data_IF_573990801030
#
_entry.id   IF_573990801030
#
_cell.length_a   1.000
_cell.length_b   1.000
_cell.length_c   1.000
_cell.angle_alpha   90.00
_cell.angle_beta   90.00
_cell.angle_gamma   90.00
#
_symmetry.space_group_name_H-M   'P 1'
#
loop_
_entity.id
_entity.type
_entity.pdbx_description
1 polymer ?
#
# COMPACT_ATOMS: atom_id res chain seq x y z
N UNK A 1 8.45 -12.43 -1.06
CA UNK A 1 7.32 -11.90 -0.40
C UNK A 1 6.09 -12.59 -0.99
N UNK A 2 5.17 -12.81 -0.92
CA UNK A 2 3.78 -12.74 -1.27
C UNK A 2 3.14 -11.67 -1.66
N UNK A 3 2.79 -11.11 -2.32
CA UNK A 3 2.78 -9.66 -2.79
C UNK A 3 0.74 -9.79 -2.92
N UNK A 4 0.32 -11.41 -2.78
CA UNK A 4 -0.91 -11.20 -3.16
C UNK A 4 -2.41 -10.31 -2.49
N UNK A 5 -3.44 -9.76 -2.67
CA UNK A 5 -4.45 -9.27 -1.89
C UNK A 5 -4.65 -10.48 -0.80
N UNK A 6 -5.01 -9.68 0.30
CA UNK A 6 -5.75 -10.68 1.34
C UNK A 6 -7.34 -10.19 2.11
N UNK A 7 -8.09 -11.41 1.78
CA UNK A 7 -9.48 -10.85 2.14
C UNK A 7 -10.00 -12.20 3.08
N UNK A 8 -10.51 -11.27 3.92
CA UNK A 8 -11.07 -12.29 5.08
C UNK A 8 -12.66 -11.57 5.27
N UNK A 9 -13.55 -12.27 4.66
CA UNK A 9 -15.08 -12.16 4.69
C UNK A 9 -15.61 -12.48 6.14
N UNK A 10 -16.59 -11.79 6.66
CA UNK A 10 -17.45 -12.53 7.98
C UNK A 10 -19.00 -11.88 7.58
N UNK A 11 -20.00 -12.21 9.03
CA UNK A 11 -21.24 -12.47 8.88
C UNK A 11 -20.65 -10.70 9.43
N UNK A 12 -20.38 -10.37 9.84
CA UNK A 12 -20.64 -8.93 10.65
C UNK A 12 -20.74 -7.79 9.45
N UNK A 13 -21.12 -6.53 10.34
CA UNK A 13 -21.42 -5.21 9.34
C UNK A 13 -20.78 -4.46 9.53
N UNK A 14 -18.85 -4.55 9.83
CA UNK A 14 -18.41 -3.87 9.53
C UNK A 14 -17.02 -4.40 9.23
N UNK A 15 -16.11 -3.36 8.51
CA UNK A 15 -15.00 -4.44 7.62
C UNK A 15 -14.02 -3.26 7.62
N UNK A 16 -12.57 -4.12 7.90
CA UNK A 16 -11.31 -3.26 7.72
C UNK A 16 -10.63 -3.34 6.12
N UNK A 17 -10.24 -2.25 5.61
CA UNK A 17 -10.04 -1.64 4.27
C UNK A 17 -8.30 -1.35 4.79
N UNK A 18 -7.49 -2.17 4.41
CA UNK A 18 -6.03 -2.05 4.21
C UNK A 18 -5.40 -1.32 3.13
N UNK A 19 -4.76 -0.04 3.11
CA UNK A 19 -4.25 0.25 1.89
C UNK A 19 -2.76 0.75 2.42
N UNK A 20 -1.88 0.10 1.17
CA UNK A 20 -0.64 0.51 1.14
C UNK A 20 -0.10 1.30 0.34
N UNK A 21 1.33 2.02 0.94
CA UNK A 21 1.84 3.17 0.45
C UNK A 21 2.60 2.32 -1.21
N UNK A 22 3.46 3.90 -1.90
CA UNK A 22 3.59 3.82 -2.77
C UNK A 22 4.75 2.19 -3.01
N UNK A 23 5.37 1.50 -3.90
CA UNK A 23 6.32 0.50 -4.01
C UNK A 23 5.68 -0.15 -2.75
N UNK A 24 4.95 -0.53 -2.22
CA UNK A 24 4.44 -1.58 -1.22
C UNK A 24 3.38 -2.28 -1.75
N UNK A 25 2.98 -3.15 -0.85
CA UNK A 25 2.27 -4.36 -0.89
C UNK A 25 1.30 -4.45 0.17
N UNK A 26 -0.26 -5.44 -0.21
CA UNK A 26 -0.63 -5.88 1.40
C UNK A 26 0.33 -6.81 2.23
N UNK A 27 1.56 -7.53 1.95
CA UNK A 27 2.44 -7.96 2.60
C UNK A 27 3.07 -6.74 4.30
N UNK A 28 3.05 -5.65 3.91
CA UNK A 28 2.99 -4.59 4.44
C UNK A 28 2.17 -4.73 6.11
N UNK A 29 1.14 -5.42 6.25
CA UNK A 29 -0.05 -5.30 7.13
C UNK A 29 0.07 -6.61 7.67
N UNK A 30 1.33 -7.91 7.09
CA UNK A 30 1.23 -8.61 7.82
C UNK A 30 1.08 -8.89 9.18
N UNK A 31 1.87 -8.42 9.88
CA UNK A 31 1.61 -8.38 11.54
C UNK A 31 0.79 -7.84 12.12
N UNK A 32 0.10 -6.86 11.28
CA UNK A 32 -1.09 -6.33 11.94
C UNK A 32 -2.20 -7.06 11.95
N UNK A 33 -2.35 -8.03 10.76
CA UNK A 33 -3.75 -9.07 10.50
C UNK A 33 -4.18 -9.64 11.39
N UNK A 34 -3.02 -10.14 12.38
CA UNK A 34 -3.74 -10.69 13.64
C UNK A 34 -3.90 -10.12 14.87
N UNK A 35 -3.58 -8.76 14.90
CA UNK A 35 -4.55 -8.06 15.83
C UNK A 35 -5.91 -7.53 15.51
N UNK A 36 -6.67 -7.72 14.12
CA UNK A 36 -8.11 -7.68 13.86
C UNK A 36 -8.65 -8.81 14.05
N UNK A 37 -9.68 -8.36 15.36
CA UNK A 37 -10.53 -9.55 15.66
C UNK A 37 -11.33 -10.39 14.45
N UNK A 38 -11.45 -11.69 14.40
CA UNK A 38 -11.39 -12.42 13.92
C UNK A 38 -13.27 -12.26 13.24
N UNK A 39 -13.86 -11.39 13.53
CA UNK A 39 -15.45 -11.60 13.36
C UNK A 39 -15.65 -10.22 12.38
N UNK A 40 -14.48 -9.63 12.24
CA UNK A 40 -14.35 -8.32 11.36
C UNK A 40 -14.04 -9.10 10.20
N UNK A 41 -14.46 -8.12 9.05
CA UNK A 41 -14.22 -8.48 7.34
C UNK A 41 -13.29 -8.14 7.15
N UNK A 42 -11.96 -7.94 6.73
CA UNK A 42 -10.84 -7.89 6.41
C UNK A 42 -10.05 -7.50 4.44
N UNK A 43 -10.15 -6.63 3.74
CA UNK A 43 -9.57 -6.03 2.63
C UNK A 43 -7.86 -5.73 2.96
N UNK A 44 -7.11 -6.20 2.45
CA UNK A 44 -5.69 -5.72 1.75
C UNK A 44 -5.41 -5.74 0.60
N UNK A 45 -5.52 -4.52 0.10
CA UNK A 45 -6.26 -4.54 -1.37
C UNK A 45 -4.37 -4.31 -2.38
N UNK A 46 -3.93 -4.59 -3.10
CA UNK A 46 -2.81 -4.49 -3.90
C UNK A 46 -3.01 -3.72 -5.68
N UNK A 47 -2.67 -2.47 -4.86
CA UNK A 47 -2.96 -1.14 -5.78
C UNK A 47 -2.43 -1.63 -7.27
N UNK A 48 -2.64 -1.11 -8.58
CA UNK A 48 -2.44 -1.63 -9.85
C UNK A 48 -1.08 -1.24 -10.10
N UNK A 49 -0.10 -2.06 -10.88
CA UNK A 49 1.29 -1.99 -11.00
C UNK A 49 2.43 -2.32 -10.01
N UNK A 50 1.48 -2.51 -8.55
CA UNK A 50 2.55 -2.84 -7.59
C UNK A 50 2.49 -4.66 -7.82
N UNK A 51 3.77 -5.15 -7.20
CA UNK A 51 3.81 -6.79 -6.90
C UNK A 51 4.35 -6.88 -8.42
N UNK A 52 4.29 -6.27 -9.44
CA UNK A 52 4.77 -6.14 -10.86
C UNK A 52 6.13 -5.91 -11.44
N UNK A 53 6.57 -6.15 -12.54
CA UNK A 53 7.08 -5.56 -13.09
C UNK A 53 7.66 -3.81 -12.91
N UNK A 54 8.56 -3.22 -13.08
CA UNK A 54 9.15 -1.99 -13.14
C UNK A 54 8.19 -1.18 -14.62
N UNK A 55 7.92 -1.89 -15.50
CA UNK A 55 7.16 -1.15 -16.90
C UNK A 55 5.41 -1.55 -16.27
N UNK A 56 5.53 -2.11 -15.71
CA UNK A 56 3.82 -2.43 -15.41
C UNK A 56 3.33 -0.82 -14.00
N UNK A 57 4.69 -0.74 -12.96
CA UNK A 57 4.64 0.15 -12.18
C UNK A 57 4.41 1.47 -13.05
N UNK A 58 4.99 1.45 -13.90
CA UNK A 58 5.00 2.93 -14.37
C UNK A 58 4.05 3.51 -15.57
N UNK A 59 3.39 2.23 -15.91
CA UNK A 59 2.39 2.86 -16.68
C UNK A 59 0.62 2.60 -15.89
N UNK A 60 1.19 2.88 -14.09
CA UNK A 60 -0.08 3.02 -13.60
C UNK A 60 0.07 4.08 -12.90
N UNK A 61 -1.22 4.83 -11.90
CA UNK A 61 -0.58 6.37 -11.51
C UNK A 61 -1.35 6.84 -10.42
N UNK A 62 -1.48 7.79 -9.63
CA UNK A 62 -1.87 8.23 -8.76
C UNK A 62 -3.42 8.21 -8.62
N UNK A 63 -3.95 8.55 -10.03
CA UNK A 63 -5.12 8.91 -10.39
C UNK A 63 -5.83 7.73 -10.04
N UNK A 64 -5.40 6.46 -10.59
CA UNK A 64 -5.67 5.25 -11.13
C UNK A 64 -5.42 4.80 -9.76
N UNK A 65 -5.01 4.49 -8.73
CA UNK A 65 -5.16 4.20 -7.54
C UNK A 65 -5.81 4.93 -6.83
N UNK A 66 -6.15 5.67 -6.66
CA UNK A 66 -7.15 6.76 -6.02
C UNK A 66 -8.94 5.97 -6.59
N UNK A 67 -8.86 6.09 -7.98
CA UNK A 67 -10.12 5.24 -8.45
C UNK A 67 -9.94 3.85 -7.92
N UNK A 68 -9.00 3.17 -8.06
CA UNK A 68 -9.14 1.93 -7.59
C UNK A 68 -9.62 1.59 -5.65
N UNK A 69 -9.15 2.52 -4.79
CA UNK A 69 -9.41 2.68 -3.74
C UNK A 69 -11.19 3.31 -3.28
N UNK A 70 -11.53 4.03 -4.14
CA UNK A 70 -13.03 4.86 -4.16
C UNK A 70 -13.71 3.43 -4.61
N UNK A 71 -13.49 2.74 -5.42
CA UNK A 71 -14.25 1.81 -6.32
C UNK A 71 -14.34 0.31 -4.89
N UNK A 72 -13.43 0.21 -4.59
CA UNK A 72 -13.32 -0.68 -3.55
C UNK A 72 -14.44 -0.30 -2.29
N UNK A 73 -13.82 1.27 -1.85
CA UNK A 73 -14.95 1.84 -0.84
C UNK A 73 -16.36 1.47 -0.95
N UNK A 74 -16.66 1.90 -2.20
CA UNK A 74 -17.92 1.76 -2.97
C UNK A 74 -18.81 0.47 -2.92
N UNK A 75 -17.96 -0.50 -3.34
CA UNK A 75 -18.24 -2.08 -3.11
C UNK A 75 -18.52 -2.93 -1.21
N UNK A 76 -17.37 -1.94 -0.41
CA UNK A 76 -17.73 -2.73 0.60
C UNK A 76 -18.75 -1.69 1.13
N UNK A 77 -19.11 -0.37 1.18
CA UNK A 77 -20.62 0.10 1.59
C UNK A 77 -21.63 -0.48 0.94
N UNK A 78 -21.67 -1.12 0.01
CA UNK A 78 -22.85 -2.08 -0.32
C UNK A 78 -23.74 -2.99 0.82
N UNK A 79 -21.77 -3.52 1.25
CA UNK A 79 -22.11 -4.75 1.73
C UNK A 79 -22.28 -4.74 3.74
N UNK A 80 -21.34 -3.79 3.96
CA UNK A 80 -21.03 -3.21 4.90
C UNK A 80 -21.28 -1.88 6.31
N UNK A 81 -21.82 -1.85 7.35
CA UNK A 81 -22.90 -0.48 7.46
C UNK A 81 -21.30 0.79 7.86
N UNK A 82 -19.91 -0.09 7.86
CA UNK A 82 -19.02 0.94 8.87
C UNK A 82 -17.85 0.28 8.01
N UNK A 83 -17.32 1.29 7.45
CA UNK A 83 -15.89 0.63 6.78
C UNK A 83 -14.40 1.56 7.86
N UNK A 84 -13.49 0.55 8.30
CA UNK A 84 -12.34 1.37 8.87
C UNK A 84 -11.10 1.35 8.27
N UNK A 85 -10.36 2.32 8.06
CA UNK A 85 -9.72 2.67 6.87
C UNK A 85 -8.04 2.54 8.12
N UNK A 86 -7.00 1.57 7.28
CA UNK A 86 -5.73 1.58 7.84
C UNK A 86 -5.23 1.42 6.15
N UNK A 87 -4.38 3.01 6.46
CA UNK A 87 -3.56 3.71 5.60
C UNK A 87 -1.92 3.37 5.68
N UNK A 88 -1.30 3.19 4.82
CA UNK A 88 0.44 3.41 5.02
C UNK A 88 1.38 3.94 4.08
N UNK A 89 1.76 5.05 4.46
CA UNK A 89 2.37 6.08 3.72
C UNK A 89 1.50 6.94 2.79
N UNK A 90 1.75 6.48 1.57
CA UNK A 90 0.59 7.05 0.22
C UNK A 90 -0.67 6.80 0.79
N UNK A 91 -1.03 5.51 1.02
CA UNK A 91 -2.75 5.03 1.42
C UNK A 91 -3.24 5.85 2.35
N UNK A 92 -2.38 6.36 3.11
CA UNK A 92 -2.87 7.42 3.66
C UNK A 92 -3.82 8.32 3.51
N UNK A 93 -3.12 9.37 2.47
CA UNK A 93 -3.52 10.29 1.46
C UNK A 93 -5.21 9.74 1.19
N UNK A 94 -5.27 8.85 0.83
CA UNK A 94 -6.74 8.16 0.01
C UNK A 94 -7.65 7.69 1.48
N UNK A 95 -6.84 7.07 2.45
CA UNK A 95 -7.99 7.13 3.93
C UNK A 95 -8.31 8.44 4.10
N UNK A 96 -7.34 9.25 4.26
CA UNK A 96 -8.18 10.76 4.46
C UNK A 96 -8.85 11.05 3.47
N UNK A 97 -8.98 11.16 2.11
CA UNK A 97 -9.62 11.56 1.42
C UNK A 97 -10.94 11.34 1.23
N UNK A 98 -10.95 9.57 1.25
CA UNK A 98 -12.58 9.11 1.53
C UNK A 98 -12.95 8.91 2.96
N UNK A 99 -12.45 9.64 3.98
CA UNK A 99 -13.12 10.12 5.23
C UNK A 99 -13.57 11.59 5.59
N UNK A 100 -13.03 12.07 4.47
CA UNK A 100 -13.90 13.42 4.12
C UNK A 100 -14.67 13.36 3.62
N UNK A 101 -15.01 12.32 2.61
CA UNK A 101 -16.09 12.03 1.39
C UNK A 101 -17.27 11.39 1.80
N UNK A 102 -16.68 10.85 2.89
CA UNK A 102 -17.54 9.72 3.49
C UNK A 102 -17.67 9.37 5.07
N UNK A 103 -18.02 10.81 5.99
CA UNK A 103 -18.00 10.57 7.40
C UNK A 103 -18.55 9.60 8.15
N UNK A 104 -20.05 9.77 7.61
CA UNK A 104 -21.08 8.58 8.14
C UNK A 104 -20.53 7.04 7.58
N UNK A 105 -19.60 6.54 6.66
CA UNK A 105 -19.64 5.38 6.48
C UNK A 105 -18.49 5.39 7.36
N UNK A 106 -17.20 5.90 7.64
CA UNK A 106 -15.70 5.57 7.89
C UNK A 106 -15.62 6.22 9.11
N UNK A 107 -16.16 5.63 10.15
CA UNK A 107 -16.03 5.94 11.62
C UNK A 107 -14.40 6.04 12.32
N UNK A 108 -13.41 5.26 11.35
CA UNK A 108 -11.98 5.31 12.27
C UNK A 108 -11.03 5.36 11.11
N UNK A 109 -10.09 5.91 11.66
CA UNK A 109 -8.91 6.09 10.29
C UNK A 109 -7.57 5.51 11.48
N UNK A 110 -6.84 4.68 10.73
CA UNK A 110 -5.13 4.05 11.32
C UNK A 110 -4.49 4.82 10.32
N UNK A 111 -3.64 6.04 10.93
CA UNK A 111 -2.20 6.65 9.75
C UNK A 111 -1.48 5.81 10.00
N UNK A 112 -0.60 5.20 9.66
CA UNK A 112 1.03 4.59 9.38
C UNK A 112 1.57 5.34 8.93
N UNK A 113 2.70 6.39 8.88
CA UNK A 113 3.92 7.04 8.25
C UNK A 113 3.09 7.69 7.72
N UNK A 114 1.83 8.91 7.73
CA UNK A 114 1.82 9.71 7.31
C UNK A 114 2.77 11.11 6.47
N UNK A 115 2.50 10.82 4.69
CA UNK A 115 3.27 11.89 4.35
C UNK A 115 3.09 13.41 4.54
N UNK A 116 2.97 13.89 5.63
CA UNK A 116 2.64 15.86 5.80
C UNK A 116 3.33 16.35 4.69
N UNK A 117 4.99 16.20 5.12
CA UNK A 117 5.94 16.80 4.06
C UNK A 117 6.92 15.81 4.03
N UNK A 118 6.86 15.68 2.46
CA UNK A 118 8.17 14.22 2.20
C UNK A 118 9.38 14.95 1.71
N UNK A 119 10.49 14.81 2.57
CA UNK A 119 11.40 15.56 2.61
C UNK A 119 12.65 14.28 1.86
N UNK A 120 12.53 14.69 0.55
CA UNK A 120 13.63 14.05 0.16
C UNK A 120 15.44 13.96 -0.06
N UNK A 121 15.94 13.24 0.91
CA UNK A 121 17.69 13.91 0.63
C UNK A 121 18.68 13.20 -0.39
N UNK A 122 19.04 13.78 -0.96
CA UNK A 122 19.91 13.60 -2.05
C UNK A 122 20.52 12.39 -2.01
N UNK A 123 20.90 11.78 -0.81
CA UNK A 123 21.63 10.29 -0.28
C UNK A 123 20.39 9.74 -0.67
N UNK A 124 19.27 9.70 -0.53
CA UNK A 124 18.00 8.52 -1.06
C UNK A 124 18.59 8.62 -2.30
N UNK A 125 18.07 9.60 -3.23
CA UNK A 125 18.41 9.58 -4.58
C UNK A 125 19.34 8.52 -4.83
N UNK A 126 20.75 9.08 -4.63
CA UNK A 126 21.43 8.09 -4.96
C UNK A 126 21.61 6.61 -4.77
N UNK A 127 20.99 6.49 -3.43
CA UNK A 127 20.92 4.74 -2.82
C UNK A 127 19.42 3.94 -3.66
N UNK A 128 18.48 5.09 -4.18
CA UNK A 128 17.35 4.33 -5.05
C UNK A 128 18.39 4.03 -6.67
N UNK A 129 19.42 4.99 -7.43
CA UNK A 129 20.08 4.73 -8.48
C UNK A 129 20.64 3.25 -8.00
N UNK A 130 21.33 3.30 -7.24
CA UNK A 130 21.96 1.96 -6.79
C UNK A 130 21.85 0.65 -6.79
N UNK A 131 20.06 0.89 -6.05
CA UNK A 131 19.31 -0.06 -5.99
C UNK A 131 18.68 -0.41 -7.73
N UNK A 132 17.87 0.30 -8.44
CA UNK A 132 17.75 0.58 -9.60
C UNK A 132 18.94 -0.70 -10.52
N UNK A 133 20.18 0.20 -10.06
CA UNK A 133 21.57 -0.56 -11.43
C UNK A 133 21.68 -1.99 -10.83
N UNK A 134 21.54 -2.70 -9.58
CA UNK A 134 21.79 -3.68 -8.97
C UNK A 134 22.86 -3.34 -8.18
N UNK A 135 23.55 -3.01 -8.21
CA UNK A 135 24.79 -2.14 -7.54
C UNK A 135 24.81 -1.96 -6.25
N UNK A 136 24.69 -3.39 -5.45
CA UNK A 136 24.12 -3.33 -3.66
C UNK A 136 25.92 -3.62 -3.33
N UNK A 137 26.25 -3.34 -2.55
CA UNK A 137 27.33 -3.47 -1.40
C UNK A 137 27.22 -4.34 -0.26
N UNK A 138 28.18 -4.99 -0.09
CA UNK A 138 27.01 -5.76 1.08
C UNK A 138 27.00 -5.04 2.47
N UNK A 139 27.78 -4.06 3.02
CA UNK A 139 27.85 -3.13 3.67
C UNK A 139 26.58 -1.85 3.68
N UNK A 140 26.03 -1.94 2.63
CA UNK A 140 24.81 -0.94 2.56
C UNK A 140 23.60 -1.19 2.61
N UNK A 141 23.44 -1.02 3.98
CA UNK A 141 22.40 -1.60 4.61
C UNK A 141 20.76 -0.66 4.09
N UNK A 142 21.08 0.53 3.77
CA UNK A 142 20.08 1.26 3.40
C UNK A 142 19.59 0.90 1.91
N UNK A 143 20.27 0.34 1.11
CA UNK A 143 19.97 -0.22 -0.35
C UNK A 143 19.29 -1.71 -0.07
N UNK A 144 19.95 -2.28 0.80
CA UNK A 144 18.90 -3.95 0.95
C UNK A 144 17.93 -3.51 1.69
N UNK A 145 17.78 -2.69 2.50
CA UNK A 145 16.01 -2.38 3.18
C UNK A 145 15.22 -1.64 1.52
N UNK A 146 15.65 -0.81 1.31
CA UNK A 146 14.68 -0.30 0.02
C UNK A 146 14.55 -1.49 -0.43
N UNK A 147 15.69 -2.64 -1.59
CA UNK A 147 15.63 -3.81 -2.09
C UNK A 147 14.76 -4.76 -1.72
N UNK A 148 14.19 -4.62 -0.05
CA UNK A 148 13.77 -5.80 0.21
C UNK A 148 12.31 -5.51 0.32
N UNK A 149 12.12 -3.39 0.96
CA UNK A 149 10.91 -3.58 0.90
C UNK A 149 10.28 -3.03 0.00
N UNK A 150 10.54 -2.97 -1.26
CA UNK A 150 10.14 -2.21 -2.91
C UNK A 150 9.24 -4.02 -2.75
N UNK A 151 7.74 -3.76 -3.81
CA UNK A 151 7.24 -4.98 -4.15
C UNK A 151 7.54 -4.67 -5.75
N UNK A 152 8.36 -3.54 -6.24
CA UNK A 152 8.58 -3.94 -7.85
C UNK A 152 9.42 -4.24 -7.65
N UNK A 153 9.24 -5.13 -8.85
CA UNK A 153 10.41 -6.26 -9.40
C UNK A 153 11.12 -5.48 -10.33
N UNK A 154 12.42 -5.29 -10.21
CA UNK A 154 13.71 -4.75 -11.21
C UNK A 154 14.43 -5.86 -12.16
N UNK A 155 14.15 -5.63 -13.23
CA UNK A 155 14.43 -6.64 -14.25
C UNK A 155 15.88 -6.51 -14.29
N UNK A 156 16.93 -7.38 -14.95
CA UNK A 156 18.04 -7.46 -14.68
C UNK A 156 18.75 -6.70 -16.36
N UNK A 157 17.26 -7.08 -16.76
CA UNK A 157 17.30 -6.69 -18.33
C UNK A 157 17.22 -5.47 -19.18
N UNK A 158 16.98 -4.39 -17.74
CA UNK A 158 16.76 -2.93 -18.30
C UNK A 158 18.43 -2.22 -19.37
N UNK A 159 19.50 -3.14 -19.19
CA UNK A 159 20.63 -2.65 -19.44
C UNK A 159 21.26 -3.88 -20.79
N UNK A 160 20.87 -4.32 -21.28
CA UNK A 160 21.30 -5.90 -22.44
C UNK A 160 20.52 -4.88 -23.79
#
# INVERSE_FOLDING_TARGET
>A
MDHREYIRETGGKTAVLMIHGIAGTPAHFRDLIPAIPEHISLYSILLDGHGKQVRDFSATSMKKWKAQVFEKLEELFEKYEKVILIGHSMGTLFSIQAAIDYPEKIPFLFLLAVPVRPWVRVSTVGTCLRVMRGKLREDDTAAWAMKNATSIQLSNRIWE
#
